data_IF_056524733618
#
_entry.id   IF_056524733618
#
_cell.length_a   1.000
_cell.length_b   1.000
_cell.length_c   1.000
_cell.angle_alpha   90.00
_cell.angle_beta   90.00
_cell.angle_gamma   90.00
#
_symmetry.space_group_name_H-M   'P 1'
#
loop_
_entity.id
_entity.type
_entity.pdbx_description
1 polymer ?
#
# COMPACT_ATOMS: atom_id res chain seq x y z
N UNK A 1 12.95 -12.42 17.73
CA UNK A 1 11.71 -12.77 16.56
C UNK A 1 12.12 -13.10 15.42
N UNK A 2 12.32 -11.58 14.70
CA UNK A 2 12.28 -11.51 12.93
C UNK A 2 13.29 -12.49 12.15
N UNK A 3 14.19 -12.94 13.15
CA UNK A 3 14.78 -13.85 12.67
C UNK A 3 15.17 -15.47 12.57
N UNK A 4 13.51 -15.40 12.99
CA UNK A 4 12.96 -16.99 13.34
C UNK A 4 11.84 -17.26 12.37
N UNK A 5 11.51 -16.27 11.39
CA UNK A 5 10.79 -16.49 10.10
C UNK A 5 11.30 -17.06 9.28
N UNK A 6 10.91 -18.27 8.00
CA UNK A 6 11.49 -18.59 7.20
C UNK A 6 11.71 -17.63 6.41
N UNK A 7 12.79 -17.62 5.56
CA UNK A 7 12.90 -16.90 4.46
C UNK A 7 12.33 -16.81 3.41
N UNK A 8 11.94 -15.85 2.79
CA UNK A 8 10.63 -16.12 1.41
C UNK A 8 11.19 -16.55 0.40
N UNK A 9 9.86 -17.49 -0.33
CA UNK A 9 10.70 -18.13 -1.40
C UNK A 9 11.11 -16.97 -2.45
N UNK A 10 12.12 -17.60 -2.91
CA UNK A 10 12.98 -16.61 -4.23
C UNK A 10 11.59 -15.78 -5.34
N UNK A 11 11.03 -14.94 -6.09
CA UNK A 11 10.74 -14.33 -6.55
C UNK A 11 11.11 -13.99 -7.92
N UNK A 12 10.38 -13.93 -8.87
CA UNK A 12 11.16 -13.31 -10.04
C UNK A 12 11.43 -11.49 -9.91
N UNK A 13 12.81 -11.52 -10.32
CA UNK A 13 13.34 -10.25 -10.04
C UNK A 13 13.54 -9.71 -11.56
N UNK A 14 13.54 -10.37 -12.63
CA UNK A 14 13.69 -9.71 -14.08
C UNK A 14 12.32 -9.66 -14.33
N UNK A 15 11.68 -8.30 -14.91
CA UNK A 15 10.49 -7.74 -15.55
C UNK A 15 10.31 -8.76 -17.21
N UNK A 16 11.53 -9.04 -17.71
CA UNK A 16 11.08 -9.79 -18.79
C UNK A 16 10.92 -11.02 -18.72
N UNK A 17 11.26 -11.63 -17.61
CA UNK A 17 11.58 -12.92 -17.49
C UNK A 17 9.83 -13.51 -17.09
N UNK A 18 8.97 -12.42 -16.02
CA UNK A 18 8.09 -12.30 -15.87
C UNK A 18 7.21 -12.63 -17.18
N UNK A 19 7.56 -10.99 -18.18
CA UNK A 19 6.41 -11.13 -19.22
C UNK A 19 6.64 -12.33 -20.22
N UNK A 20 7.97 -12.84 -20.23
CA UNK A 20 7.91 -14.57 -21.08
C UNK A 20 7.08 -15.55 -20.21
N UNK A 21 7.53 -15.75 -19.29
CA UNK A 21 6.91 -17.18 -18.11
C UNK A 21 5.52 -16.64 -18.08
N UNK A 22 5.06 -15.33 -18.12
CA UNK A 22 3.72 -15.08 -17.61
C UNK A 22 3.18 -15.11 -16.08
N UNK A 23 4.76 -15.72 -15.45
CA UNK A 23 4.49 -15.30 -13.53
C UNK A 23 4.37 -13.67 -13.03
N UNK A 24 3.96 -13.78 -12.14
CA UNK A 24 4.30 -12.92 -11.03
C UNK A 24 5.17 -11.88 -10.83
N UNK A 25 5.84 -11.12 -10.97
CA UNK A 25 7.28 -10.20 -10.69
C UNK A 25 6.86 -9.83 -9.37
N UNK A 26 8.15 -9.78 -9.27
CA UNK A 26 7.94 -9.53 -7.39
C UNK A 26 7.43 -8.04 -6.64
N UNK A 27 7.29 -7.10 -7.23
CA UNK A 27 6.67 -5.72 -7.28
C UNK A 27 5.89 -6.04 -7.66
N UNK A 28 5.52 -6.86 -8.02
CA UNK A 28 3.67 -6.92 -8.65
C UNK A 28 3.06 -5.84 -8.39
N UNK A 29 1.81 -5.84 -8.81
CA UNK A 29 0.18 -4.09 -8.88
C UNK A 29 0.21 -4.66 -7.13
N UNK A 30 -0.23 -5.84 -6.89
CA UNK A 30 -0.95 -5.82 -5.56
C UNK A 30 0.33 -5.46 -4.14
N UNK A 31 1.32 -5.46 -4.42
CA UNK A 31 2.54 -5.50 -3.52
C UNK A 31 2.90 -3.95 -3.68
N UNK A 32 2.95 -3.28 -4.89
CA UNK A 32 3.17 -1.94 -4.98
C UNK A 32 1.94 -1.42 -3.99
N UNK A 33 0.54 -1.59 -4.33
CA UNK A 33 -0.59 -0.87 -3.87
C UNK A 33 -0.27 -0.93 -2.16
N UNK A 34 0.13 -2.00 -1.63
CA UNK A 34 -0.43 -2.47 -0.13
C UNK A 34 1.43 -1.77 0.48
N UNK A 35 2.13 -1.51 -0.33
CA UNK A 35 3.61 -0.44 0.24
C UNK A 35 3.54 0.89 0.30
N UNK A 36 2.22 1.35 -0.83
CA UNK A 36 1.89 2.66 -0.83
C UNK A 36 1.35 2.99 0.54
N UNK A 37 -0.20 1.97 0.52
CA UNK A 37 -0.95 2.18 1.84
C UNK A 37 -0.12 2.02 3.04
N UNK A 38 0.23 1.36 3.63
CA UNK A 38 1.46 1.53 4.72
C UNK A 38 2.10 2.90 4.67
N UNK A 39 2.60 3.64 3.64
CA UNK A 39 3.36 4.67 3.81
C UNK A 39 2.31 6.02 4.12
N UNK A 40 1.09 5.72 3.32
CA UNK A 40 -0.15 6.95 3.39
C UNK A 40 -0.75 6.89 4.56
N UNK A 41 -0.62 5.29 5.14
CA UNK A 41 -1.51 5.47 6.82
C UNK A 41 -0.77 6.50 7.63
N UNK A 42 0.94 5.94 7.51
CA UNK A 42 1.68 6.79 8.54
C UNK A 42 1.38 8.30 8.37
N UNK A 43 1.56 8.43 6.72
CA UNK A 43 1.39 10.46 6.61
C UNK A 43 0.07 10.44 7.44
N UNK A 44 -1.46 10.11 7.30
CA UNK A 44 -2.43 10.28 8.01
C UNK A 44 -2.33 10.29 9.21
N UNK A 45 -1.62 9.59 9.90
CA UNK A 45 -1.78 9.41 11.78
C UNK A 45 -0.62 10.61 11.95
N UNK A 46 0.20 11.07 11.40
CA UNK A 46 1.14 11.85 11.66
C UNK A 46 0.32 12.95 11.61
N UNK A 47 -0.15 13.48 10.14
CA UNK A 47 -1.12 14.91 10.19
C UNK A 47 -2.48 15.19 10.92
N UNK A 48 -3.06 13.91 11.45
CA UNK A 48 -3.74 13.92 12.92
C UNK A 48 -3.43 14.18 14.09
N UNK A 49 -2.05 13.57 14.05
CA UNK A 49 -1.51 13.71 15.27
C UNK A 49 -1.94 12.22 16.61
N UNK A 50 -2.46 11.38 15.87
CA UNK A 50 -3.21 10.03 16.06
C UNK A 50 -2.70 8.95 15.93
N UNK A 51 -3.13 7.70 16.39
CA UNK A 51 -2.58 6.04 15.87
C UNK A 51 -4.01 5.93 15.15
N UNK A 52 -4.10 5.10 14.24
CA UNK A 52 -5.56 5.23 13.05
C UNK A 52 -5.91 3.26 13.33
N UNK A 53 -6.55 3.45 13.52
CA UNK A 53 -7.73 1.76 12.96
C UNK A 53 -8.26 1.05 11.51
N UNK A 54 -7.41 0.56 10.84
CA UNK A 54 -7.36 0.28 9.23
C UNK A 54 -8.12 -1.39 9.40
N UNK A 55 -9.00 -1.09 8.33
CA UNK A 55 -9.70 -2.27 7.99
C UNK A 55 -8.88 -2.69 6.81
N UNK A 56 -8.40 -3.64 6.47
CA UNK A 56 -6.90 -3.99 4.95
C UNK A 56 -8.03 -4.98 4.44
N UNK A 57 -9.27 -5.56 4.67
CA UNK A 57 -10.25 -5.64 3.76
C UNK A 57 -11.03 -4.67 2.78
N UNK A 58 -11.57 -3.67 3.36
CA UNK A 58 -12.11 -2.50 2.82
C UNK A 58 -11.67 -1.34 2.51
N UNK A 59 -10.60 -1.44 2.42
CA UNK A 59 -9.23 -0.32 2.91
C UNK A 59 -9.72 1.17 3.24
N UNK A 60 -10.28 0.92 4.42
CA UNK A 60 -10.68 2.16 4.82
C UNK A 60 -10.06 2.34 6.66
N UNK A 61 -10.48 3.12 6.94
CA UNK A 61 -10.47 3.53 8.32
C UNK A 61 -11.45 3.37 9.20
N UNK A 62 -11.41 2.91 10.41
CA UNK A 62 -12.90 2.20 11.16
C UNK A 62 -13.05 3.26 12.10
N UNK A 63 -14.51 3.64 12.20
CA UNK A 63 -15.23 4.63 12.30
C UNK A 63 -14.18 6.11 12.40
N UNK A 64 -14.16 6.67 11.32
CA UNK A 64 -12.84 7.64 11.28
C UNK A 64 -12.86 8.54 9.71
N UNK A 65 -14.11 9.17 9.83
CA UNK A 65 -13.90 10.13 8.53
C UNK A 65 -12.94 11.05 8.21
N UNK A 66 -12.06 11.60 9.20
CA UNK A 66 -10.77 12.49 9.27
C UNK A 66 -10.47 12.10 8.62
N UNK A 67 -9.49 10.69 8.63
CA UNK A 67 -8.76 10.16 8.66
C UNK A 67 -9.43 9.60 6.80
N UNK A 68 -10.54 9.04 6.47
CA UNK A 68 -11.07 8.23 5.17
C UNK A 68 -11.17 9.70 4.19
N UNK A 69 -11.04 10.82 4.73
CA UNK A 69 -10.55 12.03 3.82
C UNK A 69 -9.40 12.09 3.62
N UNK A 70 -8.92 11.46 3.69
CA UNK A 70 -7.19 11.91 3.03
C UNK A 70 -6.65 10.80 1.96
N UNK A 71 -7.57 9.61 1.42
CA UNK A 71 -8.01 8.68 1.02
C UNK A 71 -7.98 9.18 -0.62
N UNK A 72 -9.01 10.24 -0.34
CA UNK A 72 -9.19 10.44 -2.03
C UNK A 72 -8.66 12.81 -1.58
N UNK A 73 -7.74 12.43 -1.37
CA UNK A 73 -7.34 13.83 -1.42
C UNK A 73 -7.66 15.01 -3.11
N UNK A 74 -7.76 15.88 -2.57
CA UNK A 74 -8.12 17.16 -3.59
C UNK A 74 -6.75 17.27 -4.74
N UNK A 75 -7.04 17.02 -6.19
CA UNK A 75 -5.81 16.65 -7.04
C UNK A 75 -5.08 18.44 -6.72
N UNK A 76 -3.92 18.47 -6.93
CA UNK A 76 -3.35 19.44 -7.22
C UNK A 76 -3.96 20.21 -8.27
N UNK A 77 -4.70 21.21 -8.29
CA UNK A 77 -4.98 22.52 -9.62
C UNK A 77 -4.05 22.53 -10.60
N UNK A 78 -3.97 22.31 -12.36
CA UNK A 78 -5.08 22.37 -12.63
C UNK A 78 -5.34 21.33 -13.25
N UNK A 79 -5.38 20.34 -12.75
CA UNK A 79 -5.46 18.66 -13.35
C UNK A 79 -6.78 18.11 -12.30
N UNK A 80 -7.87 17.92 -13.28
CA UNK A 80 -9.00 16.96 -12.91
C UNK A 80 -8.58 15.63 -13.63
N UNK A 81 -9.95 14.95 -13.09
CA UNK A 81 -10.27 12.68 -13.26
C UNK A 81 -11.62 13.67 -14.28
#
# INVERSE_FOLDING_TARGET
>A
KLAQYPEPAPQITDFLESVRTREKFALNEINGHRSCTLVNMGLAALRLNRSLKYDSQNELFINDDAANRLIHQPMRGPWSI
#
